data_IF_925637858695
#
_entry.id   IF_925637858695
#
_cell.length_a   1.000
_cell.length_b   1.000
_cell.length_c   1.000
_cell.angle_alpha   90.00
_cell.angle_beta   90.00
_cell.angle_gamma   90.00
#
_symmetry.space_group_name_H-M   'P 1'
#
loop_
_entity.id
_entity.type
_entity.pdbx_description
1 polymer ?
#
# COMPACT_ATOMS: atom_id res chain seq x y z
N UNK A 1 -19.96 1.11 -39.62
CA UNK A 1 -19.58 -0.16 -38.91
C UNK A 1 -18.09 -0.62 -37.86
N UNK A 2 -17.61 0.75 -37.81
CA UNK A 2 -16.03 0.75 -37.12
C UNK A 2 -16.13 1.43 -36.03
N UNK A 3 -17.05 2.08 -35.61
CA UNK A 3 -17.11 3.31 -34.32
C UNK A 3 -17.83 2.31 -33.29
N UNK A 4 -18.72 1.62 -33.31
CA UNK A 4 -19.19 0.61 -32.21
C UNK A 4 -18.50 -0.48 -31.70
N UNK A 5 -17.39 -0.90 -32.80
CA UNK A 5 -16.51 -2.09 -32.58
C UNK A 5 -15.55 -1.56 -31.50
N UNK A 6 -14.95 -0.51 -32.06
CA UNK A 6 -13.81 0.47 -31.41
C UNK A 6 -14.69 1.01 -29.95
N UNK A 7 -15.47 1.62 -29.86
CA UNK A 7 -15.83 1.62 -28.44
C UNK A 7 -15.84 0.27 -27.67
N UNK A 8 -16.74 -0.91 -28.01
CA UNK A 8 -16.79 -1.87 -27.24
C UNK A 8 -15.50 -2.04 -27.35
N UNK A 9 -14.77 -2.27 -27.58
CA UNK A 9 -13.10 -2.57 -26.93
C UNK A 9 -12.66 -1.91 -26.20
N UNK A 10 -12.46 -0.77 -26.46
CA UNK A 10 -12.05 0.34 -25.80
C UNK A 10 -13.06 0.00 -24.15
N UNK A 11 -14.20 0.11 -23.99
CA UNK A 11 -14.71 0.18 -22.83
C UNK A 11 -14.23 -1.12 -21.98
N UNK A 12 -14.05 -2.92 -22.91
CA UNK A 12 -13.38 -3.90 -22.27
C UNK A 12 -11.90 -3.56 -21.82
N UNK A 13 -11.18 -3.05 -22.27
CA UNK A 13 -9.99 -2.65 -22.07
C UNK A 13 -9.79 -1.49 -20.58
N UNK A 14 -10.98 -0.88 -20.60
CA UNK A 14 -10.88 0.15 -19.66
C UNK A 14 -11.46 -0.69 -18.10
N UNK A 15 -12.15 -1.78 -18.32
CA UNK A 15 -12.99 -2.56 -17.73
C UNK A 15 -11.27 -3.58 -16.48
N UNK A 16 -10.94 -4.03 -17.80
CA UNK A 16 -10.06 -5.03 -17.54
C UNK A 16 -9.19 -4.62 -16.57
N UNK A 17 -8.21 -3.11 -16.93
CA UNK A 17 -7.62 -2.22 -16.45
C UNK A 17 -8.06 -1.99 -14.81
N UNK A 18 -9.25 -1.73 -14.89
CA UNK A 18 -10.12 -1.38 -13.66
C UNK A 18 -9.92 -2.12 -13.06
N UNK A 19 -10.24 -3.59 -13.23
CA UNK A 19 -10.04 -4.71 -12.47
C UNK A 19 -8.74 -5.63 -12.30
N UNK A 20 -8.13 -5.06 -12.80
CA UNK A 20 -6.71 -5.06 -11.97
C UNK A 20 -5.68 -4.26 -11.49
N UNK A 21 -5.99 -2.94 -11.53
CA UNK A 21 -5.51 -1.66 -10.56
C UNK A 21 -6.07 -1.96 -9.05
N UNK A 22 -8.05 -2.21 -9.25
CA UNK A 22 -8.24 -2.17 -8.21
C UNK A 22 -8.14 -3.93 -7.04
N UNK A 23 -7.68 -4.81 -8.25
CA UNK A 23 -7.10 -6.24 -7.38
C UNK A 23 -5.88 -5.87 -6.27
N UNK A 24 -5.05 -5.07 -7.38
CA UNK A 24 -3.63 -4.47 -7.33
C UNK A 24 -3.32 -3.52 -5.49
N UNK A 25 -4.58 -2.48 -5.55
CA UNK A 25 -4.38 -1.84 -4.41
C UNK A 25 -5.13 -2.19 -3.58
N UNK A 26 -5.85 -3.59 -3.76
CA UNK A 26 -6.47 -4.20 -2.07
C UNK A 26 -5.18 -5.26 -2.25
N UNK A 27 -4.36 -5.84 -2.51
CA UNK A 27 -2.85 -6.92 -2.34
C UNK A 27 -2.36 -5.92 -1.94
N UNK A 28 -1.82 -4.79 -2.19
CA UNK A 28 -0.97 -4.03 -1.76
C UNK A 28 -1.50 -3.38 -0.17
N UNK A 29 -2.81 -3.17 -0.12
CA UNK A 29 -3.59 -2.70 0.97
C UNK A 29 -3.33 -4.01 2.48
N UNK A 30 -3.37 -4.77 1.86
CA UNK A 30 -3.40 -6.20 3.00
C UNK A 30 -2.14 -6.84 2.80
N UNK A 31 -1.30 -6.39 2.25
CA UNK A 31 0.20 -6.74 2.67
C UNK A 31 0.67 -5.32 3.88
N UNK A 32 0.10 -4.41 3.44
CA UNK A 32 1.00 -3.95 4.45
C UNK A 32 -0.28 -3.95 5.53
N UNK A 33 -1.29 -3.98 5.87
CA UNK A 33 -2.27 -4.26 6.84
C UNK A 33 -1.71 -5.18 7.46
N UNK A 34 -0.81 -6.43 7.07
CA UNK A 34 -0.41 -7.56 7.39
C UNK A 34 1.32 -7.47 8.24
N UNK A 35 1.96 -6.96 7.59
CA UNK A 35 3.20 -6.03 7.66
C UNK A 35 2.87 -5.31 9.23
N UNK A 36 1.91 -4.42 9.26
CA UNK A 36 1.66 -3.33 10.05
C UNK A 36 1.01 -3.85 11.50
N UNK A 37 0.50 -5.37 11.46
CA UNK A 37 0.03 -6.00 12.51
C UNK A 37 1.67 -6.76 12.98
N UNK A 38 2.92 -7.42 12.41
CA UNK A 38 4.12 -8.02 12.69
C UNK A 38 4.84 -6.94 13.29
N UNK A 39 4.91 -5.29 12.77
CA UNK A 39 5.67 -4.16 13.21
C UNK A 39 4.27 -4.27 14.99
N UNK A 40 5.69 -4.65 15.76
CA UNK A 40 5.17 -4.32 17.16
C UNK A 40 5.06 -2.74 17.60
N UNK A 41 6.40 -2.40 16.74
CA UNK A 41 6.69 -1.06 17.13
C UNK A 41 7.37 -0.36 16.29
N UNK A 42 6.31 0.47 15.45
CA UNK A 42 6.62 1.47 14.29
C UNK A 42 7.65 2.55 14.03
N UNK A 43 8.62 2.30 13.79
CA UNK A 43 10.02 3.19 13.86
C UNK A 43 9.53 4.88 13.66
N UNK A 44 8.52 5.29 13.23
CA UNK A 44 7.59 6.57 12.71
C UNK A 44 6.39 6.45 14.07
N UNK A 45 6.51 5.81 14.97
CA UNK A 45 5.73 6.02 15.42
C UNK A 45 3.86 6.01 15.51
N UNK A 46 4.03 5.41 13.89
CA UNK A 46 2.38 5.54 13.24
C UNK A 46 1.89 4.85 13.81
N UNK A 47 0.83 4.90 14.12
CA UNK A 47 -0.64 3.83 14.41
C UNK A 47 -1.12 2.80 13.42
N UNK A 48 -0.93 1.85 13.79
CA UNK A 48 -1.23 0.64 12.48
C UNK A 48 -1.99 1.09 11.47
N UNK A 49 -3.25 1.46 12.30
CA UNK A 49 -4.44 1.76 11.35
C UNK A 49 -4.28 2.82 10.74
N UNK A 50 -3.73 4.04 11.03
CA UNK A 50 -3.32 4.96 10.21
C UNK A 50 -2.44 4.81 9.06
N UNK A 51 -1.71 3.69 9.14
CA UNK A 51 -0.91 3.28 7.94
C UNK A 51 -1.18 2.47 7.00
N UNK A 52 -2.57 1.51 7.34
CA UNK A 52 -2.95 1.20 6.68
C UNK A 52 -4.42 2.35 6.26
N UNK A 53 -4.61 2.88 6.96
CA UNK A 53 -5.75 4.03 6.31
C UNK A 53 -4.87 4.98 5.14
N UNK A 54 -3.85 5.29 5.08
CA UNK A 54 -3.06 5.97 4.14
C UNK A 54 -2.46 4.73 2.89
N UNK A 55 -2.08 4.16 3.19
CA UNK A 55 -2.47 2.76 2.14
C UNK A 55 -3.20 2.54 1.30
N UNK A 56 -4.89 2.66 1.95
CA UNK A 56 -5.65 2.22 1.21
C UNK A 56 -5.91 3.67 0.45
N UNK A 57 -6.26 4.63 0.98
CA UNK A 57 -6.36 5.98 0.43
C UNK A 57 -5.26 6.21 -0.77
N UNK A 58 -4.18 6.47 -0.44
CA UNK A 58 -2.96 6.36 -1.71
C UNK A 58 -1.90 5.10 -1.77
N UNK A 59 -2.00 3.92 -2.83
CA UNK A 59 -1.20 2.97 -2.60
C UNK A 59 0.66 3.47 -2.48
N UNK A 60 0.85 4.47 -3.56
CA UNK A 60 2.03 4.81 -3.39
C UNK A 60 2.48 5.47 -2.44
N UNK A 61 1.47 6.22 -1.44
CA UNK A 61 2.10 6.85 -0.34
C UNK A 61 2.20 5.86 0.65
N UNK A 62 0.85 4.69 1.15
CA UNK A 62 1.36 3.50 1.76
C UNK A 62 2.55 2.75 1.36
N UNK A 63 2.98 2.70 0.34
CA UNK A 63 4.33 1.72 -0.16
C UNK A 63 5.88 3.02 0.41
N UNK A 64 5.20 4.44 -0.33
CA UNK A 64 6.49 5.44 0.64
C UNK A 64 6.64 5.09 2.24
N UNK A 65 5.80 4.98 3.17
CA UNK A 65 5.63 4.97 4.57
C UNK A 65 6.77 3.41 4.73
N UNK A 66 5.95 2.73 4.04
CA UNK A 66 6.33 1.18 4.00
C UNK A 66 8.06 1.22 3.82
N UNK A 67 8.72 1.68 2.86
CA UNK A 67 10.01 1.81 2.41
C UNK A 67 10.52 3.14 3.54
N UNK A 68 10.25 3.92 4.03
CA UNK A 68 10.36 4.78 5.16
C UNK A 68 10.55 3.93 6.64
N UNK A 69 9.91 3.40 6.70
CA UNK A 69 10.01 2.25 7.87
C UNK A 69 10.85 1.58 7.89
N UNK A 70 11.32 0.50 6.98
CA UNK A 70 11.81 -0.34 6.57
C UNK A 70 13.35 -0.69 5.99
N UNK A 71 13.18 0.62 5.24
CA UNK A 71 14.74 0.63 4.32
C UNK A 71 15.68 1.80 4.91
N UNK A 72 14.73 3.15 5.70
CA UNK A 72 15.12 4.08 6.01
C UNK A 72 16.01 3.77 7.31
N UNK A 73 17.68 4.52 7.66
CA UNK A 73 18.09 4.16 8.66
C UNK A 73 17.96 4.46 10.22
N UNK A 74 16.53 5.01 10.20
CA UNK A 74 15.81 5.39 11.07
C UNK A 74 15.60 4.16 12.03
N UNK A 75 17.22 3.41 12.68
CA UNK A 75 17.30 2.35 13.70
C UNK A 75 17.18 3.33 15.00
N UNK A 76 16.08 2.89 15.46
CA UNK A 76 15.55 3.14 16.97
C UNK A 76 17.41 2.90 16.91
N UNK A 77 17.54 4.28 18.40
CA UNK A 77 18.71 4.05 19.31
C UNK A 77 18.32 2.81 20.27
N UNK A 78 19.10 1.95 20.02
CA UNK A 78 18.53 1.09 21.37
C UNK A 78 19.02 1.60 22.65
N UNK A 79 17.43 1.30 22.99
CA UNK A 79 17.16 1.74 24.80
C UNK A 79 17.45 0.68 24.89
N UNK A 80 19.15 0.17 25.09
CA UNK A 80 19.81 -1.07 26.38
C UNK A 80 18.82 -1.06 27.38
N UNK A 81 17.76 -1.56 27.60
CA UNK A 81 17.47 -2.06 28.85
C UNK A 81 18.72 -2.68 29.92
N UNK A 82 19.27 -1.65 30.06
CA UNK A 82 19.46 -2.36 31.33
C UNK A 82 18.64 -2.21 32.61
N UNK A 83 18.15 -3.28 33.69
CA UNK A 83 17.35 -3.29 34.46
C UNK A 83 16.38 -4.17 34.39
#
# INVERSE_FOLDING_TARGET
>A
MGSLTFLVTAALLYWLWAIVAIATHLAITIKVYFDAKELSEPALGISRYLWTAISFVLPIGGMLIYWLMNHSTLKRSSYTKYY
#
